data_IF_025709224990
#
_entry.id   IF_025709224990
#
_cell.length_a   1.000
_cell.length_b   1.000
_cell.length_c   1.000
_cell.angle_alpha   90.00
_cell.angle_beta   90.00
_cell.angle_gamma   90.00
#
_symmetry.space_group_name_H-M   'P 1'
#
loop_
_entity.id
_entity.type
_entity.pdbx_description
1 polymer ?
#
# COMPACT_ATOMS: atom_id res chain seq x y z
N UNK A 1 26.80 21.00 18.77
CA UNK A 1 26.82 21.19 17.25
C UNK A 1 26.55 20.13 16.92
N UNK A 2 26.53 18.30 17.01
CA UNK A 2 26.24 17.37 16.75
C UNK A 2 24.48 17.95 16.82
N UNK A 3 24.08 18.33 17.60
CA UNK A 3 22.57 18.54 17.48
C UNK A 3 21.90 19.33 16.69
N UNK A 4 22.30 20.49 15.86
CA UNK A 4 22.10 21.47 14.89
C UNK A 4 22.42 20.68 13.23
N UNK A 5 23.23 19.45 13.39
CA UNK A 5 23.36 19.01 12.21
C UNK A 5 22.29 17.97 11.85
N UNK A 6 22.06 17.57 12.90
CA UNK A 6 20.74 16.32 13.15
C UNK A 6 19.10 17.18 12.66
N UNK A 7 19.08 18.47 13.18
CA UNK A 7 17.83 19.37 13.04
C UNK A 7 17.97 19.52 11.91
N UNK A 8 18.91 19.95 10.92
CA UNK A 8 19.39 20.01 9.57
C UNK A 8 18.89 18.85 8.73
N UNK A 9 19.34 17.92 9.35
CA UNK A 9 18.95 16.54 8.65
C UNK A 9 18.10 16.04 8.35
N UNK A 10 17.03 16.35 9.34
CA UNK A 10 15.50 16.16 10.23
C UNK A 10 14.58 16.75 9.12
N UNK A 11 14.87 18.16 9.16
CA UNK A 11 14.52 19.17 8.04
C UNK A 11 14.60 18.79 6.79
N UNK A 12 15.95 18.54 5.92
CA UNK A 12 16.04 17.61 4.94
C UNK A 12 15.08 16.95 4.45
N UNK A 13 15.47 15.38 5.22
CA UNK A 13 14.69 14.23 5.12
C UNK A 13 12.52 14.25 4.93
N UNK A 14 12.01 15.47 6.11
CA UNK A 14 10.94 15.90 5.45
C UNK A 14 10.48 16.69 4.69
N UNK A 15 11.10 18.20 3.96
CA UNK A 15 11.29 18.18 2.68
C UNK A 15 11.16 17.80 1.62
N UNK A 16 12.20 16.47 1.86
CA UNK A 16 12.37 15.30 0.72
C UNK A 16 10.83 14.69 0.62
N UNK A 17 10.43 13.90 2.01
CA UNK A 17 9.15 13.57 2.20
C UNK A 17 7.95 14.36 1.17
N UNK A 18 8.02 15.40 1.73
CA UNK A 18 7.15 16.49 1.09
C UNK A 18 6.90 16.28 -0.45
N UNK A 19 8.28 16.47 -1.48
CA UNK A 19 7.79 16.52 -2.45
C UNK A 19 8.03 15.15 -3.49
N UNK A 20 8.27 14.23 -2.39
CA UNK A 20 8.05 12.72 -2.78
C UNK A 20 6.57 12.82 -2.82
N UNK A 21 6.02 12.74 -2.09
CA UNK A 21 4.41 12.44 -1.35
C UNK A 21 4.05 13.35 -3.21
N UNK A 22 4.23 14.46 -3.07
CA UNK A 22 3.55 15.68 -4.15
C UNK A 22 3.94 14.50 -5.54
N UNK A 23 5.10 14.26 -5.83
CA UNK A 23 5.44 13.81 -6.96
C UNK A 23 4.60 12.58 -7.24
N UNK A 24 4.83 11.70 -5.92
CA UNK A 24 3.54 10.66 -6.02
C UNK A 24 2.36 10.58 -6.25
N UNK A 25 1.98 11.80 -6.03
CA UNK A 25 0.61 12.02 -6.20
C UNK A 25 -0.05 12.27 -7.59
N UNK A 26 1.21 13.20 -8.18
CA UNK A 26 0.91 13.64 -9.74
C UNK A 26 1.22 12.58 -10.53
N UNK A 27 2.05 11.67 -10.13
CA UNK A 27 1.99 10.27 -11.26
C UNK A 27 1.59 9.57 -11.41
N UNK A 28 0.74 8.99 -9.93
CA UNK A 28 -0.88 8.28 -9.51
C UNK A 28 -1.72 9.23 -10.37
N UNK A 29 -2.20 10.80 -10.02
CA UNK A 29 -3.25 11.55 -10.69
C UNK A 29 -3.19 11.42 -12.06
N UNK A 30 -1.84 11.28 -12.78
CA UNK A 30 -1.61 11.74 -14.04
C UNK A 30 -2.05 10.37 -15.05
N UNK A 31 -1.71 9.17 -14.17
CA UNK A 31 -2.12 7.58 -14.82
C UNK A 31 -3.32 7.76 -14.62
N UNK A 32 -4.21 8.18 -13.55
CA UNK A 32 -5.65 8.20 -13.41
C UNK A 32 -6.26 8.52 -14.27
N UNK A 33 -5.71 9.62 -14.83
CA UNK A 33 -6.44 10.29 -15.87
C UNK A 33 -6.08 9.98 -17.64
N UNK A 34 -4.95 9.30 -17.99
CA UNK A 34 -4.63 8.67 -18.40
C UNK A 34 -5.29 7.46 -19.04
N UNK A 35 -5.83 6.52 -18.03
CA UNK A 35 -6.89 5.51 -18.61
C UNK A 35 -8.36 5.12 -18.32
N UNK A 36 -8.66 6.78 -18.14
CA UNK A 36 -10.00 7.23 -18.03
C UNK A 36 -11.04 6.85 -18.71
N UNK A 37 -10.28 6.71 -20.37
CA UNK A 37 -11.09 6.39 -21.27
C UNK A 37 -11.22 5.52 -21.49
N UNK A 38 -9.88 4.33 -20.87
CA UNK A 38 -10.75 2.60 -20.86
C UNK A 38 -11.35 2.01 -19.88
N UNK A 39 -11.29 2.68 -18.54
CA UNK A 39 -11.85 2.72 -17.37
C UNK A 39 -13.43 2.99 -17.92
N UNK A 40 -13.81 4.07 -19.32
CA UNK A 40 -15.43 3.90 -19.42
C UNK A 40 -15.78 3.12 -19.96
N UNK A 41 -14.61 2.62 -21.16
CA UNK A 41 -15.21 1.35 -21.70
C UNK A 41 -14.94 0.37 -21.43
N UNK A 42 -14.34 -0.04 -20.50
CA UNK A 42 -14.75 -1.61 -20.30
C UNK A 42 -14.29 -1.73 -18.33
N UNK A 43 -14.74 -1.06 -17.68
CA UNK A 43 -15.07 -0.96 -16.40
C UNK A 43 -16.44 -0.16 -16.25
N UNK A 44 -16.77 0.95 -17.01
CA UNK A 44 -18.11 1.01 -16.20
C UNK A 44 -19.27 0.36 -17.17
N UNK A 45 -19.40 0.16 -18.31
CA UNK A 45 -20.10 -0.31 -19.27
C UNK A 45 -19.97 -1.92 -19.12
N UNK A 46 -18.96 -2.81 -18.21
CA UNK A 46 -19.46 -3.79 -18.03
C UNK A 46 -20.61 -3.75 -16.87
N UNK A 47 -20.67 -5.18 -16.57
CA UNK A 47 -21.78 -5.54 -15.81
C UNK A 47 -21.12 -5.92 -14.29
N UNK A 48 -21.83 -5.47 -13.25
CA UNK A 48 -21.43 -5.28 -12.26
C UNK A 48 -20.98 -6.95 -11.47
N UNK A 49 -19.70 -6.71 -10.75
CA UNK A 49 -18.85 -7.83 -10.46
C UNK A 49 -18.24 -7.93 -9.21
N UNK A 50 -17.81 -8.67 -8.64
CA UNK A 50 -16.89 -8.78 -7.43
C UNK A 50 -15.51 -7.88 -7.86
N UNK A 51 -14.74 -8.28 -9.36
CA UNK A 51 -13.22 -7.35 -9.37
C UNK A 51 -13.39 -6.22 -9.96
N UNK A 52 -14.83 -5.74 -10.39
CA UNK A 52 -15.25 -4.60 -10.79
C UNK A 52 -15.41 -3.52 -9.71
N UNK A 53 -16.06 -4.00 -8.85
CA UNK A 53 -16.69 -3.47 -7.45
C UNK A 53 -15.10 -3.30 -6.63
N UNK A 54 -14.20 -4.30 -6.51
CA UNK A 54 -12.92 -3.71 -5.82
C UNK A 54 -11.76 -2.72 -6.61
N UNK A 55 -12.11 -3.15 -7.68
CA UNK A 55 -11.13 -2.06 -8.45
C UNK A 55 -11.62 -0.71 -8.59
N UNK A 56 -12.66 -0.40 -8.75
CA UNK A 56 -13.41 0.79 -8.58
C UNK A 56 -13.20 1.68 -7.59
N UNK A 57 -13.44 0.60 -6.04
CA UNK A 57 -13.06 1.01 -4.71
C UNK A 57 -11.39 1.42 -4.45
N UNK A 58 -10.72 1.03 -5.20
CA UNK A 58 -9.56 1.27 -4.95
C UNK A 58 -8.51 2.27 -5.65
N UNK A 59 -9.71 2.43 -6.77
CA UNK A 59 -9.44 3.38 -8.12
C UNK A 59 -9.32 5.02 -7.35
N UNK A 60 -10.96 5.04 -6.60
CA UNK A 60 -11.40 6.33 -6.22
C UNK A 60 -10.22 6.55 -4.63
N UNK A 61 -10.95 5.47 -3.86
CA UNK A 61 -10.32 6.02 -2.48
C UNK A 61 -9.18 6.07 -2.07
N UNK A 62 -7.78 5.36 -2.88
CA UNK A 62 -6.59 5.71 -2.61
C UNK A 62 -5.94 7.30 -3.17
N UNK A 63 -6.25 7.66 -4.41
CA UNK A 63 -6.09 8.96 -4.69
C UNK A 63 -6.82 9.97 -3.47
N UNK A 64 -7.83 9.63 -3.17
CA UNK A 64 -8.52 10.31 -2.16
C UNK A 64 -7.19 10.56 -0.94
N UNK A 65 -7.38 9.03 -0.36
CA UNK A 65 -6.82 9.14 0.67
C UNK A 65 -5.20 10.03 0.78
N UNK A 66 -4.36 9.74 -0.90
CA UNK A 66 -3.37 10.05 -0.78
C UNK A 66 -3.42 11.97 -0.98
N UNK A 67 -4.56 12.69 -1.76
CA UNK A 67 -4.79 14.03 -1.64
C UNK A 67 -4.52 14.41 -0.25
N UNK A 68 -5.51 13.89 0.51
CA UNK A 68 -5.24 14.44 1.99
C UNK A 68 -4.44 13.94 3.23
N UNK A 69 -3.68 13.18 2.62
CA UNK A 69 -2.29 12.63 3.40
C UNK A 69 -1.34 14.34 2.78
N UNK A 70 -1.24 14.08 1.37
CA UNK A 70 -0.34 14.87 0.96
C UNK A 70 -0.56 16.22 1.18
N UNK A 71 -1.75 16.85 1.61
CA UNK A 71 -2.29 18.42 1.83
C UNK A 71 -2.21 18.61 3.77
N UNK A 72 -2.19 17.20 3.87
CA UNK A 72 -1.71 17.38 5.64
C UNK A 72 -0.15 17.17 5.52
N UNK A 73 0.68 16.34 4.83
CA UNK A 73 1.76 16.59 5.02
C UNK A 73 2.96 17.83 4.79
N UNK A 74 2.08 18.63 3.42
CA UNK A 74 2.47 19.81 3.01
C UNK A 74 3.23 20.87 3.60
N UNK A 75 2.41 20.63 5.02
CA UNK A 75 2.77 22.04 5.72
C UNK A 75 1.86 23.40 5.18
N UNK A 76 0.98 23.11 4.00
CA UNK A 76 0.77 24.76 3.69
C UNK A 76 -0.60 25.12 4.16
N UNK A 77 -1.12 24.21 5.21
CA UNK A 77 -2.67 24.35 6.06
C UNK A 77 -2.20 25.71 7.12
N UNK A 78 -2.96 26.51 7.04
CA UNK A 78 -2.58 27.80 7.86
C UNK A 78 -3.49 27.25 9.57
N UNK A 79 -4.00 25.87 9.60
CA UNK A 79 -5.08 25.90 10.58
C UNK A 79 -4.15 24.96 11.89
N UNK A 80 -4.27 25.42 12.92
CA UNK A 80 -3.28 24.77 13.75
C UNK A 80 -4.46 24.05 14.34
N UNK A 81 -3.83 22.43 13.93
CA UNK A 81 -4.71 21.19 14.13
C UNK A 81 -4.54 21.04 15.65
N UNK A 82 -5.70 20.36 16.43
CA UNK A 82 -5.31 19.71 17.61
C UNK A 82 -4.89 18.34 17.20
N UNK A 83 -4.27 18.04 18.87
CA UNK A 83 -3.40 16.87 18.49
C UNK A 83 -4.31 15.55 18.58
N UNK A 84 -6.05 15.88 19.01
CA UNK A 84 -6.79 14.52 18.89
C UNK A 84 -7.19 14.78 17.36
N UNK A 85 -6.93 15.36 16.59
CA UNK A 85 -7.14 16.01 15.37
C UNK A 85 -6.17 14.51 14.75
N UNK A 86 -4.80 14.95 14.97
CA UNK A 86 -3.91 14.45 14.48
C UNK A 86 -3.97 12.94 14.91
N UNK A 87 -4.45 12.50 15.57
CA UNK A 87 -4.05 11.06 16.42
C UNK A 87 -5.21 10.42 15.33
N UNK A 88 -6.36 11.02 15.27
CA UNK A 88 -7.52 10.59 14.65
C UNK A 88 -7.28 10.56 13.05
N UNK A 89 -6.62 11.33 12.62
CA UNK A 89 -6.15 11.45 11.16
C UNK A 89 -5.11 9.82 10.72
N UNK A 90 -3.93 10.03 11.90
CA UNK A 90 -3.11 8.41 11.94
C UNK A 90 -3.86 7.36 12.06
N UNK A 91 -4.88 7.38 13.13
CA UNK A 91 -5.42 5.97 12.91
C UNK A 91 -6.16 6.06 12.08
N UNK A 92 -6.66 6.92 11.65
CA UNK A 92 -7.80 6.54 10.62
C UNK A 92 -7.21 6.10 9.51
N UNK A 93 -5.92 6.71 8.70
CA UNK A 93 -4.99 6.61 7.79
C UNK A 93 -4.47 4.86 8.06
N UNK A 94 -4.23 4.40 8.87
CA UNK A 94 -3.55 3.65 9.14
C UNK A 94 -4.49 2.29 8.94
N UNK A 95 -5.99 2.52 9.37
CA UNK A 95 -6.98 1.58 9.13
C UNK A 95 -7.31 1.38 7.50
N UNK A 96 -7.52 3.00 6.98
CA UNK A 96 -7.77 3.34 5.49
C UNK A 96 -6.92 2.29 4.57
N UNK A 97 -5.36 2.47 5.02
CA UNK A 97 -4.39 2.10 3.86
C UNK A 97 -4.13 0.07 4.08
N UNK A 98 -4.45 -0.17 5.22
CA UNK A 98 -4.53 -1.92 5.50
C UNK A 98 -6.24 -2.44 4.42
N UNK A 99 -6.87 -1.49 5.08
CA UNK A 99 -8.02 -1.94 4.05
C UNK A 99 -7.97 -1.70 2.37
N UNK A 100 -7.15 -1.23 2.12
CA UNK A 100 -6.34 -0.47 0.83
C UNK A 100 -5.77 -2.15 0.08
N UNK A 101 -4.71 -2.20 1.14
CA UNK A 101 -3.83 -3.35 0.97
C UNK A 101 -4.68 -4.49 1.20
N UNK A 102 -5.53 -4.96 1.84
CA UNK A 102 -6.73 -6.22 1.71
C UNK A 102 -7.20 -6.10 0.29
N UNK A 103 -8.22 -5.06 -0.45
CA UNK A 103 -8.40 -5.46 -1.60
C UNK A 103 -7.44 -5.83 -2.90
N UNK A 104 -6.21 -4.85 -2.54
CA UNK A 104 -5.10 -4.85 -3.51
C UNK A 104 -5.14 -6.82 -3.43
N UNK A 105 -4.47 -7.02 -2.18
CA UNK A 105 -3.94 -8.63 -2.10
C UNK A 105 -5.67 -9.65 -2.64
N UNK A 106 -6.73 -9.43 -2.60
CA UNK A 106 -7.65 -10.26 -2.57
C UNK A 106 -7.76 -9.93 -4.21
N UNK A 107 -7.48 -9.07 -5.19
CA UNK A 107 -6.81 -8.99 -6.30
C UNK A 107 -6.37 -9.96 -6.70
N UNK A 108 -5.25 -9.51 -6.52
CA UNK A 108 -4.25 -10.54 -6.88
C UNK A 108 -4.15 -11.89 -6.61
N UNK A 109 -4.96 -12.14 -5.28
CA UNK A 109 -5.48 -13.65 -4.76
C UNK A 109 -6.55 -14.72 -6.34
N UNK A 110 -7.59 -13.55 -6.55
CA UNK A 110 -8.42 -13.60 -7.99
C UNK A 110 -7.85 -13.94 -9.20
N UNK A 111 -6.91 -13.60 -9.59
CA UNK A 111 -5.88 -13.36 -10.64
C UNK A 111 -5.34 -14.88 -10.52
N UNK A 112 -4.48 -15.44 -9.29
CA UNK A 112 -3.75 -16.78 -8.83
C UNK A 112 -5.04 -17.62 -8.98
N UNK A 113 -6.28 -17.58 -8.98
CA UNK A 113 -7.23 -18.60 -8.99
C UNK A 113 -7.50 -18.67 -10.12
N UNK A 114 -7.64 -17.81 -10.96
CA UNK A 114 -7.77 -17.53 -12.92
C UNK A 114 -6.12 -18.80 -13.26
N UNK A 115 -5.24 -18.35 -12.83
CA UNK A 115 -4.13 -18.98 -13.42
C UNK A 115 -4.06 -20.74 -13.33
N UNK A 116 -4.76 -20.89 -11.87
CA UNK A 116 -4.73 -22.18 -11.38
C UNK A 116 -6.01 -23.07 -11.64
N UNK A 117 -6.97 -22.36 -13.19
CA UNK A 117 -7.56 -23.13 -14.04
C UNK A 117 -8.79 -22.99 -12.61
N UNK A 118 -8.87 -22.37 -11.54
CA UNK A 118 -9.92 -22.02 -10.18
C UNK A 118 -9.83 -23.70 -9.93
N UNK A 119 -9.12 -24.13 -9.30
CA UNK A 119 -8.73 -25.37 -8.61
C UNK A 119 -9.45 -25.01 -7.00
N UNK A 120 -10.63 -25.77 -6.80
CA UNK A 120 -11.03 -25.38 -5.24
C UNK A 120 -10.26 -25.86 -3.94
N UNK A 121 -9.03 -26.72 -3.73
CA UNK A 121 -8.71 -27.01 -3.05
C UNK A 121 -7.39 -26.15 -2.68
N UNK A 122 -7.16 -25.60 -3.98
CA UNK A 122 -6.25 -24.27 -3.82
C UNK A 122 -6.62 -23.15 -3.63
N UNK A 123 -7.91 -22.74 -4.39
CA UNK A 123 -8.60 -21.81 -3.60
C UNK A 123 -8.91 -21.70 -2.13
N UNK A 124 -9.16 -23.05 -1.65
CA UNK A 124 -9.95 -23.13 0.05
C UNK A 124 -8.45 -23.07 0.55
N UNK A 125 -7.52 -23.46 0.02
CA UNK A 125 -6.16 -23.24 1.40
C UNK A 125 -5.46 -21.66 1.42
N UNK A 126 -5.68 -21.24 -0.34
CA UNK A 126 -4.64 -19.67 -0.20
C UNK A 126 -5.82 -18.64 0.62
N UNK A 127 -7.14 -18.89 0.48
CA UNK A 127 -8.28 -17.87 1.13
C UNK A 127 -8.42 -18.13 2.44
N UNK A 128 -8.11 -19.20 2.67
CA UNK A 128 -7.56 -19.34 4.56
C UNK A 128 -6.41 -19.08 4.86
N UNK A 129 -5.69 -18.67 4.08
CA UNK A 129 -4.78 -18.36 4.67
C UNK A 129 -4.40 -16.59 4.18
N UNK A 130 -5.03 -16.43 3.10
CA UNK A 130 -5.47 -14.66 2.94
C UNK A 130 -6.34 -14.01 4.49
N UNK A 131 -7.02 -14.82 4.69
CA UNK A 131 -8.13 -14.49 6.00
C UNK A 131 -7.14 -14.61 7.05
N UNK A 132 -6.15 -15.55 7.51
CA UNK A 132 -5.19 -15.54 8.89
C UNK A 132 -4.31 -14.02 8.45
N UNK A 133 -4.16 -13.71 7.62
CA UNK A 133 -2.75 -12.77 7.32
C UNK A 133 -3.69 -11.67 7.47
N UNK A 134 -4.72 -11.29 6.90
CA UNK A 134 -5.71 -10.14 7.37
C UNK A 134 -6.12 -10.02 8.86
N UNK A 135 -6.23 -10.83 9.28
CA UNK A 135 -6.50 -11.11 10.47
C UNK A 135 -5.61 -10.75 11.92
N UNK A 136 -3.96 -11.21 11.24
CA UNK A 136 -3.07 -10.62 11.65
C UNK A 136 -2.68 -9.46 11.87
N UNK A 137 -2.66 -8.93 9.97
CA UNK A 137 -2.36 -7.72 10.10
C UNK A 137 -3.52 -6.50 10.93
N UNK A 138 -5.17 -6.92 10.68
CA UNK A 138 -6.09 -5.99 11.54
C UNK A 138 -5.39 -6.34 13.14
N UNK A 139 -5.16 -7.29 13.85
CA UNK A 139 -4.35 -7.09 15.17
C UNK A 139 -3.18 -6.44 15.70
N UNK A 140 -2.13 -6.59 14.44
CA UNK A 140 -1.17 -5.61 14.44
C UNK A 140 -1.21 -3.99 14.38
N UNK A 141 -2.83 -3.61 13.66
CA UNK A 141 -2.92 -2.20 13.27
C UNK A 141 -3.19 -1.95 14.56
N UNK A 142 -4.36 -2.64 15.27
CA UNK A 142 -5.18 -2.08 16.19
C UNK A 142 -3.97 -1.45 17.73
N UNK A 143 -2.89 -3.03 17.57
CA UNK A 143 -2.11 -2.71 18.90
C UNK A 143 -1.15 -1.50 18.75
N UNK A 144 -0.98 -1.04 16.90
CA UNK A 144 -0.63 0.09 16.84
C UNK A 144 -0.83 1.46 16.95
N UNK A 145 -2.22 1.20 16.67
CA UNK A 145 -3.42 2.48 16.77
C UNK A 145 -3.91 2.53 19.08
N UNK A 146 -3.02 1.34 19.18
CA UNK A 146 -3.84 1.25 21.07
C UNK A 146 -2.58 2.66 21.34
N UNK A 147 -0.91 1.75 21.24
CA UNK A 147 -0.24 2.08 22.09
C UNK A 147 0.77 3.22 21.25
N UNK A 148 0.57 3.34 19.84
CA UNK A 148 1.56 4.18 19.36
C UNK A 148 1.24 5.85 18.67
N UNK A 149 -0.19 5.58 18.51
CA UNK A 149 -1.06 6.58 18.45
C UNK A 149 -1.06 7.96 19.26
N UNK A 150 -1.17 7.47 20.67
CA UNK A 150 -1.08 8.80 21.57
C UNK A 150 0.22 9.35 21.31
N UNK A 151 1.27 9.02 21.09
CA UNK A 151 2.60 9.70 20.74
C UNK A 151 2.30 10.67 19.28
N UNK A 152 1.35 10.76 19.15
CA UNK A 152 1.42 11.80 17.57
C UNK A 152 0.92 13.39 18.24
N UNK A 153 1.90 14.21 17.47
CA UNK A 153 1.34 15.50 18.22
C UNK A 153 1.08 16.29 16.61
N UNK A 154 0.89 17.48 17.13
CA UNK A 154 0.77 18.66 16.05
C UNK A 154 2.27 19.33 16.08
N UNK A 155 2.46 19.42 15.08
CA UNK A 155 4.31 20.43 14.90
C UNK A 155 4.18 21.53 14.96
N UNK A 156 4.26 22.29 15.38
CA UNK A 156 3.47 24.13 14.85
C UNK A 156 4.93 24.57 13.60
N UNK A 157 5.89 23.93 14.55
CA UNK A 157 7.18 24.82 13.44
C UNK A 157 7.48 24.16 12.21
N UNK A 158 6.40 22.89 11.97
CA UNK A 158 6.88 22.67 10.59
C UNK A 158 4.80 22.45 10.05
N UNK A 159 4.05 22.76 11.02
CA UNK A 159 2.84 22.86 10.83
C UNK A 159 2.08 21.24 9.90
N UNK A 160 2.40 20.35 10.50
CA UNK A 160 2.09 19.25 10.29
C UNK A 160 2.08 18.16 11.74
N UNK A 161 1.14 17.22 11.47
CA UNK A 161 0.79 15.99 12.60
C UNK A 161 2.00 14.80 12.36
N UNK A 162 2.69 14.35 13.12
CA UNK A 162 4.36 13.98 13.39
C UNK A 162 3.93 13.39 14.37
N UNK A 163 5.08 12.00 14.47
CA UNK A 163 5.23 11.12 15.18
C UNK A 163 6.51 11.63 16.25
N UNK A 164 6.90 11.19 17.81
CA UNK A 164 7.58 12.00 18.58
C UNK A 164 8.88 10.46 18.29
N UNK A 165 8.01 9.28 18.45
CA UNK A 165 9.09 8.38 18.62
C UNK A 165 8.76 7.23 17.23
N UNK A 166 9.74 6.35 17.22
CA UNK A 166 9.60 5.20 16.08
C UNK A 166 8.85 4.36 15.95
N UNK A 167 7.72 3.92 15.65
CA UNK A 167 6.72 2.26 16.34
C UNK A 167 7.45 1.34 15.17
N UNK A 168 7.40 0.28 15.65
CA UNK A 168 7.69 -0.98 15.13
C UNK A 168 6.76 -1.57 13.50
N UNK A 169 7.37 -0.71 13.00
CA UNK A 169 6.14 -0.68 11.48
C UNK A 169 6.13 -2.10 10.87
N UNK A 170 7.20 -2.47 11.16
CA UNK A 170 7.88 -4.44 10.98
C UNK A 170 6.40 -5.25 10.89
N UNK A 171 5.77 -5.11 11.93
CA UNK A 171 4.68 -5.71 12.95
C UNK A 171 3.15 -5.47 11.18
N UNK A 172 3.21 -4.59 11.12
CA UNK A 172 2.31 -4.36 9.92
C UNK A 172 2.22 -4.72 8.29
N UNK A 173 3.87 -5.03 8.53
CA UNK A 173 4.06 -5.69 6.77
C UNK A 173 4.41 -7.32 6.41
N UNK A 174 4.80 -7.75 8.11
CA UNK A 174 5.28 -8.94 7.84
C UNK A 174 4.24 -9.76 7.35
N UNK A 175 2.99 -9.89 8.11
CA UNK A 175 2.13 -10.65 7.24
C UNK A 175 1.67 -10.87 6.21
N UNK A 176 1.69 -9.38 5.22
CA UNK A 176 1.48 -9.17 4.22
C UNK A 176 2.71 -9.70 3.15
N UNK A 177 3.75 -9.53 3.79
CA UNK A 177 5.26 -9.94 3.11
C UNK A 177 5.09 -11.50 2.55
N UNK A 178 4.48 -12.35 4.25
CA UNK A 178 4.62 -13.70 3.99
C UNK A 178 3.80 -14.15 2.92
N UNK A 179 1.90 -13.62 2.54
CA UNK A 179 0.99 -13.53 1.67
C UNK A 179 1.63 -13.71 0.15
N UNK A 180 2.13 -12.64 0.04
CA UNK A 180 3.04 -12.13 -1.37
C UNK A 180 4.12 -12.83 -1.72
N UNK A 181 4.97 -13.38 -0.98
CA UNK A 181 5.93 -14.23 -1.11
C UNK A 181 5.12 -15.68 -1.46
N UNK A 182 4.20 -16.20 -0.78
CA UNK A 182 3.41 -17.56 -1.33
C UNK A 182 2.54 -17.41 -2.70
N UNK A 183 1.77 -16.06 -3.01
CA UNK A 183 1.34 -15.82 -4.30
C UNK A 183 2.63 -15.98 -5.23
N UNK A 184 3.76 -15.36 -5.33
CA UNK A 184 4.64 -15.17 -5.70
C UNK A 184 5.26 -16.55 -6.12
N UNK A 185 5.52 -17.34 -5.69
CA UNK A 185 6.28 -19.22 -5.47
C UNK A 185 5.09 -19.60 -6.16
N UNK A 186 3.39 -19.38 -6.22
CA UNK A 186 2.56 -20.38 -6.67
C UNK A 186 2.19 -19.86 -7.68
N UNK A 187 2.65 -19.09 -8.39
CA UNK A 187 2.52 -18.08 -9.53
C UNK A 187 3.77 -18.63 -10.39
N UNK A 188 4.74 -18.64 -10.00
CA UNK A 188 6.30 -18.94 -10.71
C UNK A 188 6.07 -20.95 -10.96
N UNK A 189 5.72 -21.56 -9.88
CA UNK A 189 5.41 -22.53 -9.88
C UNK A 189 4.31 -23.14 -11.14
N UNK A 190 3.69 -22.28 -10.96
CA UNK A 190 2.65 -23.04 -12.38
C UNK A 190 3.26 -22.83 -13.43
N UNK A 191 4.03 -21.65 -13.66
CA UNK A 191 4.59 -20.66 -14.61
C UNK A 191 5.67 -21.93 -15.10
N UNK A 192 6.34 -22.31 -14.19
CA UNK A 192 7.41 -23.42 -14.45
C UNK A 192 6.99 -24.45 -14.65
N UNK A 193 5.67 -25.39 -14.53
CA UNK A 193 4.97 -26.86 -14.29
C UNK A 193 3.81 -26.77 -15.41
N UNK A 194 3.89 -25.75 -16.49
CA UNK A 194 3.12 -25.55 -17.66
C UNK A 194 3.63 -25.05 -18.35
N UNK A 195 5.37 -25.18 -18.70
CA UNK A 195 6.07 -24.34 -20.18
C UNK A 195 5.02 -24.77 -21.44
N UNK A 196 4.71 -23.98 -22.21
CA UNK A 196 4.30 -23.95 -23.81
C UNK A 196 2.35 -24.32 -23.69
N UNK A 197 1.97 -22.81 -23.94
CA UNK A 197 0.84 -22.70 -24.79
C UNK A 197 1.31 -22.25 -25.97
N UNK A 198 1.36 -23.07 -27.30
CA UNK A 198 2.05 -22.78 -28.34
C UNK A 198 1.30 -21.40 -28.76
N UNK A 199 0.68 -20.48 -27.90
CA UNK A 199 -0.21 -19.65 -28.61
C UNK A 199 0.70 -18.24 -28.24
N UNK A 200 1.20 -17.41 -29.24
CA UNK A 200 2.43 -16.26 -28.81
C UNK A 200 1.42 -15.14 -27.72
N UNK A 201 0.07 -15.36 -27.68
CA UNK A 201 -0.63 -14.30 -27.00
C UNK A 201 -0.62 -14.90 -25.55
N UNK A 202 -0.89 -16.26 -25.54
CA UNK A 202 -0.89 -16.44 -23.90
C UNK A 202 0.78 -16.66 -23.82
N UNK A 203 1.60 -16.57 -24.15
CA UNK A 203 3.29 -16.57 -23.62
C UNK A 203 3.05 -14.97 -23.25
N UNK A 204 2.53 -14.02 -24.27
CA UNK A 204 2.80 -12.62 -23.60
C UNK A 204 2.01 -12.25 -22.27
N UNK A 205 0.63 -12.95 -21.99
CA UNK A 205 -0.22 -12.62 -21.13
C UNK A 205 0.74 -13.22 -19.82
N UNK A 206 1.29 -14.07 -20.14
CA UNK A 206 1.61 -14.99 -19.05
C UNK A 206 2.93 -14.33 -18.44
N UNK A 207 3.62 -13.95 -19.42
CA UNK A 207 4.93 -12.82 -18.90
C UNK A 207 4.73 -12.19 -18.44
N UNK A 208 3.82 -11.43 -19.19
CA UNK A 208 3.57 -9.72 -18.71
C UNK A 208 2.99 -10.19 -17.56
N UNK A 209 1.94 -11.07 -17.25
CA UNK A 209 1.34 -11.02 -15.86
C UNK A 209 2.23 -11.83 -14.60
N UNK A 210 3.41 -12.33 -14.84
CA UNK A 210 4.44 -12.75 -13.84
C UNK A 210 5.25 -11.90 -13.37
N UNK A 211 5.55 -10.42 -14.26
CA UNK A 211 6.21 -9.08 -14.12
C UNK A 211 5.15 -8.32 -12.86
N UNK A 212 4.09 -8.70 -13.18
CA UNK A 212 2.80 -7.92 -12.06
C UNK A 212 3.16 -8.20 -10.66
N UNK A 213 3.71 -9.62 -10.32
CA UNK A 213 3.61 -10.31 -9.08
C UNK A 213 4.94 -9.94 -8.24
N UNK A 214 6.10 -10.00 -9.93
CA UNK A 214 7.41 -9.77 -9.17
C UNK A 214 7.70 -8.43 -8.61
N UNK A 215 6.73 -7.35 -9.30
CA UNK A 215 7.16 -6.01 -9.01
C UNK A 215 6.19 -5.70 -7.80
N UNK A 216 4.95 -6.49 -7.30
CA UNK A 216 4.13 -6.24 -5.95
C UNK A 216 5.25 -7.11 -4.85
N UNK A 217 5.78 -7.95 -4.88
CA UNK A 217 6.87 -8.85 -4.09
C UNK A 217 7.77 -7.99 -3.69
N UNK A 218 8.41 -7.12 -4.73
CA UNK A 218 9.94 -6.51 -5.07
C UNK A 218 9.43 -4.85 -4.44
N UNK A 219 8.32 -4.13 -4.30
CA UNK A 219 7.85 -2.74 -3.83
C UNK A 219 7.66 -3.39 -2.24
N UNK A 220 6.77 -4.44 -2.00
CA UNK A 220 6.80 -5.04 -0.54
C UNK A 220 7.91 -4.93 0.41
N UNK A 221 8.87 -5.70 -0.35
CA UNK A 221 10.03 -6.01 0.26
C UNK A 221 10.78 -4.55 0.33
N UNK A 222 11.15 -3.69 -0.25
CA UNK A 222 11.23 -2.43 -0.20
C UNK A 222 10.35 -1.53 0.67
N UNK A 223 9.38 -1.50 1.22
CA UNK A 223 8.59 -0.91 1.99
C UNK A 223 9.21 -1.78 3.52
N UNK A 224 9.00 -2.71 3.58
CA UNK A 224 9.75 -3.65 4.67
C UNK A 224 11.05 -3.25 4.77
N UNK A 225 11.89 -3.36 4.40
CA UNK A 225 13.54 -2.54 4.37
C UNK A 225 12.95 -1.04 4.79
N UNK A 226 12.46 -0.40 4.06
CA UNK A 226 11.94 1.01 4.63
C UNK A 226 11.58 1.40 6.37
N UNK A 227 10.68 0.15 6.47
CA UNK A 227 9.99 0.46 7.77
C UNK A 227 11.17 0.10 8.83
N UNK A 228 11.89 -0.81 8.56
CA UNK A 228 13.37 -1.28 9.53
C UNK A 228 14.49 -0.27 9.83
N UNK A 229 14.60 0.31 8.65
CA UNK A 229 16.39 0.73 8.31
C UNK A 229 16.06 2.63 8.09
N UNK A 230 14.89 3.23 7.42
CA UNK A 230 14.55 4.27 7.32
C UNK A 230 14.56 5.06 9.22
N UNK A 231 15.21 6.24 9.26
CA UNK A 231 14.96 7.24 10.02
C UNK A 231 13.58 7.95 10.61
N UNK A 232 13.34 7.86 11.35
CA UNK A 232 11.37 8.62 11.97
C UNK A 232 11.16 9.30 10.55
N UNK A 233 12.43 10.78 10.41
CA UNK A 233 12.08 11.75 8.90
C UNK A 233 11.67 10.99 7.88
N UNK A 234 12.03 9.25 7.78
CA UNK A 234 12.11 9.02 6.45
C UNK A 234 10.24 8.04 6.43
N UNK A 235 9.86 7.71 7.80
CA UNK A 235 9.18 7.02 8.10
C UNK A 235 7.97 7.02 7.17
N UNK A 236 8.10 8.08 6.76
CA UNK A 236 6.24 8.07 5.62
C UNK A 236 6.48 7.30 4.18
N UNK A 237 8.12 7.23 4.19
CA UNK A 237 8.31 7.27 2.21
C UNK A 237 7.46 5.46 1.88
N UNK A 238 7.62 4.33 2.85
CA UNK A 238 7.58 3.32 2.78
C UNK A 238 5.75 2.75 3.18
N UNK A 239 4.82 4.21 3.45
CA UNK A 239 3.81 3.88 4.36
C UNK A 239 2.68 4.50 2.97
#
# INVERSE_FOLDING_TARGET
>A
METLDQVRTDFLNITATRYLSAAGLVIMLYDHLLTLDDEVEYVWKAKWSLPKTLFLVLRYMVPSAMIMYTYELSGIGEIHLSDTFCRGWFGSGLYLGIFSVSIGNFIVLLRLWVIWDRNIRLLLVTLSVFIATQIMTLAATTYMVVHWIPEVIFVEELHMCGMVAKPPLVMLWAPGLFFEVMVFVLASWNALSRPSIACPVARSVYRDGLGYFVLLATLRVLNLILSVVAPLSLMFLGI
#
